data_IF_737531736355
#
_entry.id   IF_737531736355
#
_cell.length_a   1.000
_cell.length_b   1.000
_cell.length_c   1.000
_cell.angle_alpha   90.00
_cell.angle_beta   90.00
_cell.angle_gamma   90.00
#
_symmetry.space_group_name_H-M   'P 1'
#
loop_
_entity.id
_entity.type
_entity.pdbx_description
1 polymer ?
#
# COMPACT_ATOMS: atom_id res chain seq x y z
N UNK A 1 -5.92 -7.34 -23.39
CA UNK A 1 -7.06 -6.87 -23.24
C UNK A 1 -6.98 -6.73 -21.68
N UNK A 2 -7.98 -5.52 -20.90
CA UNK A 2 -8.18 -5.61 -19.86
C UNK A 2 -9.35 -6.39 -19.21
N UNK A 3 -9.55 -6.92 -18.16
CA UNK A 3 -10.48 -7.57 -17.46
C UNK A 3 -11.43 -7.59 -15.78
N UNK A 4 -11.83 -7.34 -15.67
CA UNK A 4 -12.24 -7.34 -14.35
C UNK A 4 -12.68 -8.84 -13.82
N UNK A 5 -12.32 -9.17 -12.41
CA UNK A 5 -12.85 -10.15 -12.03
C UNK A 5 -13.24 -10.29 -10.45
N UNK A 6 -14.21 -11.54 -10.13
CA UNK A 6 -14.35 -11.26 -8.63
C UNK A 6 -15.40 -10.15 -8.13
N UNK A 7 -16.04 -9.55 -8.93
CA UNK A 7 -16.72 -7.94 -9.10
C UNK A 7 -17.86 -8.20 -7.92
N UNK A 8 -18.32 -7.44 -7.27
CA UNK A 8 -19.19 -7.00 -6.42
C UNK A 8 -19.43 -8.25 -5.18
N UNK A 9 -18.23 -7.83 -4.46
CA UNK A 9 -17.73 -8.36 -3.14
C UNK A 9 -17.18 -9.40 -2.62
N UNK A 10 -17.33 -10.54 -4.19
CA UNK A 10 -17.07 -12.04 -4.07
C UNK A 10 -15.24 -12.58 -3.92
N UNK A 11 -14.75 -11.18 -4.10
CA UNK A 11 -13.70 -12.03 -3.93
C UNK A 11 -12.75 -11.60 -2.42
N UNK A 12 -12.03 -13.28 -2.67
CA UNK A 12 -11.94 -13.58 -1.15
C UNK A 12 -11.05 -12.71 0.10
N UNK A 13 -9.81 -12.01 -1.35
CA UNK A 13 -9.53 -11.41 0.27
C UNK A 13 -10.26 -10.22 0.71
N UNK A 14 -11.51 -9.82 0.60
CA UNK A 14 -12.18 -8.56 1.00
C UNK A 14 -12.45 -8.54 2.45
N UNK A 15 -12.94 -10.38 3.02
CA UNK A 15 -12.68 -10.43 4.75
C UNK A 15 -11.05 -10.41 4.97
N UNK A 16 -9.97 -10.85 4.59
CA UNK A 16 -8.94 -10.22 4.98
C UNK A 16 -7.95 -8.81 5.46
N UNK A 17 -8.75 -8.08 4.03
CA UNK A 17 -8.52 -6.73 4.23
C UNK A 17 -9.22 -5.76 5.09
N UNK A 18 -10.59 -6.29 5.57
CA UNK A 18 -11.53 -5.88 6.54
C UNK A 18 -10.44 -6.30 7.83
N UNK A 19 -10.32 -7.43 8.43
CA UNK A 19 -9.79 -8.03 9.04
C UNK A 19 -7.96 -7.26 9.30
N UNK A 20 -7.60 -6.59 8.80
CA UNK A 20 -6.42 -5.89 8.74
C UNK A 20 -6.66 -4.35 9.04
N UNK A 21 -7.75 -3.71 8.50
CA UNK A 21 -8.01 -2.51 8.94
C UNK A 21 -8.79 -2.62 10.02
N UNK A 22 -9.23 -3.49 10.78
CA UNK A 22 -9.81 -3.54 12.25
C UNK A 22 -8.45 -3.91 13.53
N UNK A 23 -7.52 -4.27 12.37
CA UNK A 23 -6.41 -4.55 13.48
C UNK A 23 -5.59 -3.13 13.81
N UNK A 24 -5.83 -2.45 12.52
CA UNK A 24 -4.87 -0.66 12.18
C UNK A 24 -6.26 0.31 12.87
N UNK A 25 -7.03 -0.23 13.81
CA UNK A 25 -7.70 0.72 14.56
C UNK A 25 -9.29 1.06 14.03
N UNK A 26 -9.65 0.15 13.04
CA UNK A 26 -11.30 0.45 12.19
C UNK A 26 -11.79 -0.03 13.58
N UNK A 27 -13.48 0.40 13.95
CA UNK A 27 -13.96 -0.62 15.05
C UNK A 27 -14.96 -1.08 14.05
N UNK A 28 -14.61 -2.55 15.26
CA UNK A 28 -15.37 -3.61 14.76
C UNK A 28 -16.67 -3.76 13.59
N UNK A 29 -16.72 -4.06 12.75
CA UNK A 29 -17.71 -3.95 11.71
C UNK A 29 -18.17 -3.25 11.10
N UNK A 30 -17.16 -1.62 11.51
CA UNK A 30 -17.47 -0.39 10.60
C UNK A 30 -16.81 -0.19 9.44
N UNK A 31 -15.90 -1.34 9.19
CA UNK A 31 -15.01 -0.77 7.36
C UNK A 31 -16.21 -1.99 6.60
N UNK A 32 -16.04 -1.06 5.57
CA UNK A 32 -16.66 -1.61 4.09
C UNK A 32 -16.16 -1.15 3.31
N UNK A 33 -15.45 -2.61 2.07
CA UNK A 33 -14.54 -1.70 1.47
C UNK A 33 -15.31 -2.42 0.24
N UNK A 34 -15.24 -1.67 -1.18
CA UNK A 34 -15.75 -2.13 -2.53
C UNK A 34 -14.06 -2.44 -2.83
N UNK A 35 -14.02 -3.66 -3.65
CA UNK A 35 -12.74 -4.16 -4.41
C UNK A 35 -12.96 -4.91 -5.81
N UNK A 36 -12.59 -4.59 -6.39
CA UNK A 36 -12.46 -4.98 -7.99
C UNK A 36 -11.00 -5.09 -8.47
N UNK A 37 -10.46 -6.20 -8.34
CA UNK A 37 -8.99 -6.30 -9.11
C UNK A 37 -9.19 -6.39 -10.90
N UNK A 38 -8.67 -5.77 -11.34
CA UNK A 38 -8.31 -6.12 -13.07
C UNK A 38 -6.79 -6.89 -13.19
N UNK A 39 -7.20 -7.81 -13.99
CA UNK A 39 -5.83 -8.16 -15.11
C UNK A 39 -5.86 -7.11 -16.32
N UNK A 40 -4.57 -6.44 -16.42
CA UNK A 40 -4.23 -6.30 -17.15
C UNK A 40 -2.79 -6.65 -18.37
N UNK A 41 -2.55 -6.59 -18.94
CA UNK A 41 -1.46 -6.79 -20.02
C UNK A 41 0.03 -6.90 -19.83
N UNK A 42 0.43 -7.05 -18.76
CA UNK A 42 1.96 -6.93 -18.09
C UNK A 42 1.85 -8.09 -17.43
N UNK A 43 3.29 -8.63 -17.24
CA UNK A 43 3.80 -10.12 -17.04
C UNK A 43 3.81 -10.03 -15.50
N UNK A 44 4.18 -9.13 -14.64
CA UNK A 44 3.79 -9.09 -13.63
C UNK A 44 4.06 -7.66 -12.57
N UNK A 45 3.40 -7.57 -11.56
CA UNK A 45 3.48 -6.16 -10.45
C UNK A 45 1.52 -6.18 -10.36
N UNK A 46 1.46 -5.05 -9.55
CA UNK A 46 0.61 -4.97 -8.64
C UNK A 46 0.76 -2.87 -8.73
N UNK A 47 -0.57 -2.51 -9.24
CA UNK A 47 -0.81 -1.07 -8.76
C UNK A 47 -2.32 -0.98 -8.17
N UNK A 48 -2.22 -0.71 -7.08
CA UNK A 48 -3.27 -0.66 -6.26
C UNK A 48 -3.83 1.04 -5.92
N UNK A 49 -5.04 1.64 -6.30
CA UNK A 49 -5.53 2.98 -5.83
C UNK A 49 -6.36 2.54 -4.69
N UNK A 50 -6.54 3.32 -3.45
CA UNK A 50 -7.40 2.85 -2.44
C UNK A 50 -8.16 4.16 -2.67
N UNK A 51 -9.55 4.96 -2.29
CA UNK A 51 -9.92 5.60 -2.14
C UNK A 51 -10.62 5.99 -0.32
N UNK A 52 -10.52 6.53 0.11
CA UNK A 52 -10.94 6.96 1.72
C UNK A 52 -11.83 8.22 1.95
N UNK A 53 -12.76 8.57 2.26
CA UNK A 53 -13.31 9.83 3.13
C UNK A 53 -12.23 10.31 3.77
N UNK A 54 -12.12 11.78 3.98
CA UNK A 54 -11.28 11.97 4.91
C UNK A 54 -12.19 12.68 5.65
N UNK A 55 -10.89 12.74 6.93
CA UNK A 55 -12.21 12.30 8.59
C UNK A 55 -11.83 13.97 8.67
N UNK A 56 -13.10 14.31 10.05
CA UNK A 56 -13.34 15.88 10.46
C UNK A 56 -11.96 16.16 10.33
N UNK A 57 -11.01 15.37 11.46
CA UNK A 57 -9.80 16.58 12.02
C UNK A 57 -8.65 16.57 10.46
N UNK A 58 -9.07 16.08 9.69
CA UNK A 58 -8.07 16.33 8.48
C UNK A 58 -8.68 16.89 7.83
N UNK A 59 -9.91 17.11 7.33
CA UNK A 59 -10.83 18.87 6.45
C UNK A 59 -10.34 19.66 7.35
N UNK A 60 -10.05 19.80 8.41
CA UNK A 60 -10.27 21.23 9.31
C UNK A 60 -8.60 21.10 9.50
N UNK A 61 -7.55 20.66 9.25
CA UNK A 61 -6.12 21.09 9.46
C UNK A 61 -6.05 22.39 9.13
N UNK A 62 -5.15 23.05 9.17
CA UNK A 62 -4.45 24.03 9.00
C UNK A 62 -4.08 23.83 7.23
N UNK A 63 -3.27 22.65 7.41
CA UNK A 63 -2.68 22.11 6.15
C UNK A 63 -3.27 21.00 5.82
N UNK A 64 -3.72 20.07 5.48
CA UNK A 64 -4.50 18.99 5.23
C UNK A 64 -3.90 17.84 4.25
N UNK A 65 -2.35 18.51 3.52
CA UNK A 65 -2.02 17.73 2.41
C UNK A 65 -0.30 17.44 3.65
N UNK A 66 -0.24 18.91 4.33
CA UNK A 66 1.22 18.14 4.99
C UNK A 66 0.60 17.45 6.17
N UNK A 67 -0.41 17.30 7.20
CA UNK A 67 -1.14 16.76 7.83
C UNK A 67 -0.95 15.18 7.51
N UNK A 68 -1.97 14.95 6.03
CA UNK A 68 -2.01 13.45 5.99
C UNK A 68 -0.08 13.17 5.63
N UNK A 69 0.69 13.84 4.91
CA UNK A 69 2.30 13.51 4.85
C UNK A 69 3.06 13.03 5.84
N UNK A 70 2.56 13.91 6.85
CA UNK A 70 3.21 13.55 8.04
C UNK A 70 2.26 12.30 8.84
N UNK A 71 1.31 12.17 8.63
CA UNK A 71 0.93 10.31 8.82
C UNK A 71 1.43 9.44 8.39
N UNK A 72 1.82 9.52 7.15
CA UNK A 72 2.36 8.78 6.17
C UNK A 72 3.92 8.42 6.65
N UNK A 73 4.82 10.05 7.01
CA UNK A 73 5.91 9.64 7.23
C UNK A 73 5.99 8.60 8.58
N UNK A 74 5.08 9.34 9.48
CA UNK A 74 5.25 8.81 10.56
C UNK A 74 5.20 7.31 10.89
N UNK A 75 4.23 6.64 9.85
CA UNK A 75 3.60 5.10 10.09
C UNK A 75 5.04 4.65 9.08
N UNK A 76 5.80 5.39 7.89
CA UNK A 76 6.25 4.72 6.75
C UNK A 76 7.77 5.12 6.68
N UNK A 77 7.67 6.70 7.30
CA UNK A 77 9.16 7.26 6.56
C UNK A 77 10.21 6.93 7.55
N UNK A 78 11.34 7.23 7.05
CA UNK A 78 13.06 6.85 7.58
C UNK A 78 12.86 6.92 8.81
N UNK A 79 12.13 8.13 9.71
CA UNK A 79 12.53 8.50 10.38
C UNK A 79 11.05 7.40 11.47
N UNK A 80 9.90 7.36 10.97
CA UNK A 80 8.82 6.97 11.49
C UNK A 80 8.68 4.87 12.23
N UNK A 81 8.58 4.36 11.98
CA UNK A 81 7.99 2.75 12.26
C UNK A 81 9.36 2.39 11.66
N UNK A 82 10.57 2.21 10.75
CA UNK A 82 11.37 1.95 10.81
C UNK A 82 11.28 0.58 9.47
N UNK A 83 10.22 1.01 8.64
CA UNK A 83 10.08 -0.39 7.53
C UNK A 83 10.05 -0.10 6.46
N UNK A 84 11.61 -0.81 6.79
CA UNK A 84 12.60 -0.59 5.45
C UNK A 84 12.16 -1.44 4.04
N UNK A 85 11.07 -1.95 3.93
CA UNK A 85 10.34 -2.44 2.78
C UNK A 85 9.22 -1.45 2.38
N UNK A 86 9.08 -0.54 2.32
CA UNK A 86 8.16 0.65 2.39
C UNK A 86 8.61 1.45 2.27
N UNK A 87 8.58 2.41 0.79
CA UNK A 87 9.05 3.59 0.55
C UNK A 87 8.00 4.32 0.28
N UNK A 88 7.93 5.34 1.30
CA UNK A 88 7.00 6.80 0.70
C UNK A 88 7.60 7.81 -0.63
N UNK A 89 7.34 7.91 -1.78
CA UNK A 89 7.84 8.39 -2.53
C UNK A 89 7.88 10.20 -2.41
N UNK A 90 8.94 10.54 -2.89
CA UNK A 90 8.64 12.46 -2.56
C UNK A 90 7.25 12.67 -3.52
N UNK A 91 6.98 13.73 -2.99
CA UNK A 91 6.22 15.16 -3.54
C UNK A 91 5.79 15.02 -5.08
N UNK A 92 4.79 14.80 -5.47
CA UNK A 92 4.49 14.32 -7.21
C UNK A 92 5.07 13.57 -7.48
N UNK A 93 5.78 12.44 -6.95
CA UNK A 93 6.13 10.87 -7.80
C UNK A 93 4.96 9.96 -7.07
N UNK A 94 5.01 9.60 -7.86
CA UNK A 94 3.72 8.28 -8.57
C UNK A 94 4.12 6.88 -8.15
N UNK A 95 3.71 5.71 -7.99
CA UNK A 95 4.45 4.47 -7.77
C UNK A 95 3.91 3.73 -9.12
N UNK A 96 5.15 3.07 -9.74
CA UNK A 96 5.31 2.96 -10.93
C UNK A 96 5.45 1.50 -10.81
N UNK A 97 5.05 0.38 -11.77
CA UNK A 97 5.16 -1.12 -11.43
C UNK A 97 6.27 -1.33 -11.87
N UNK A 98 6.64 -0.83 -12.84
CA UNK A 98 8.04 -1.18 -13.27
C UNK A 98 9.03 -1.09 -12.52
N UNK A 99 9.01 0.17 -11.03
CA UNK A 99 10.22 0.34 -10.94
C UNK A 99 10.68 -0.54 -9.47
N UNK A 100 9.32 -1.51 -8.78
CA UNK A 100 9.58 -2.08 -8.34
C UNK A 100 9.63 -3.90 -8.53
N UNK A 101 9.75 -4.11 -9.52
CA UNK A 101 9.83 -5.60 -10.38
C UNK A 101 11.06 -6.21 -10.07
N UNK A 102 11.02 -7.44 -8.99
CA UNK A 102 11.27 -8.16 -8.86
C UNK A 102 12.23 -7.74 -7.05
N UNK A 103 11.46 -6.72 -6.88
CA UNK A 103 12.14 -6.20 -4.94
C UNK A 103 10.85 -6.79 -4.42
N UNK A 104 11.48 -6.88 -3.23
CA UNK A 104 10.54 -7.41 -1.75
C UNK A 104 10.03 -5.55 -1.30
N UNK A 105 10.05 -4.38 -2.20
CA UNK A 105 9.52 -3.24 -1.71
C UNK A 105 8.47 -2.70 -1.90
N UNK A 106 7.35 -2.07 -1.21
CA UNK A 106 6.49 -1.41 -1.57
C UNK A 106 6.67 0.50 -1.80
N UNK A 107 6.02 0.87 -3.18
CA UNK A 107 6.20 2.24 -2.97
C UNK A 107 5.15 2.51 -3.14
N UNK A 108 4.83 3.88 -2.11
CA UNK A 108 3.43 4.41 -1.66
C UNK A 108 3.33 6.05 -2.00
N UNK A 109 2.05 5.90 -2.40
CA UNK A 109 2.33 8.13 -2.37
C UNK A 109 0.54 8.17 -1.92
N UNK A 110 0.62 8.94 -1.63
CA UNK A 110 -0.73 9.64 -1.11
C UNK A 110 -1.01 11.12 -1.50
N UNK A 111 -2.20 11.54 -2.09
CA UNK A 111 -2.63 12.87 -2.21
C UNK A 111 -4.52 13.05 -1.69
N UNK A 112 -4.57 14.54 -1.62
CA UNK A 112 -5.78 15.07 -1.46
C UNK A 112 -6.74 15.19 -2.69
N UNK A 113 -8.07 14.80 -3.31
CA UNK A 113 -8.92 14.87 -3.67
C UNK A 113 -9.63 15.85 -3.13
N UNK A 114 -9.38 17.22 -3.63
CA UNK A 114 -10.25 18.51 -2.73
C UNK A 114 -11.52 17.97 -3.20
N UNK A 115 -12.01 17.86 -4.52
CA UNK A 115 -13.13 18.24 -5.04
C UNK A 115 -13.72 16.76 -4.91
N UNK A 116 -13.90 15.86 -3.93
CA UNK A 116 -14.09 14.83 -3.81
C UNK A 116 -13.92 14.67 -2.33
N UNK A 117 -13.37 15.53 -1.73
CA UNK A 117 -12.66 15.34 -0.11
C UNK A 117 -12.24 14.16 0.15
N UNK A 118 -11.73 13.76 -0.53
CA UNK A 118 -11.31 11.98 -0.45
C UNK A 118 -9.62 11.98 0.05
N UNK A 119 -9.03 11.00 0.68
CA UNK A 119 -7.69 10.79 0.22
C UNK A 119 -7.80 9.80 -0.75
N UNK A 120 -6.30 9.60 -1.73
CA UNK A 120 -6.31 8.70 -2.23
C UNK A 120 -4.65 8.35 -2.21
N UNK A 121 -4.62 7.14 -1.88
CA UNK A 121 -3.54 6.51 -1.66
C UNK A 121 -3.14 5.24 -2.64
N UNK A 122 -1.85 5.52 -3.21
CA UNK A 122 -1.36 4.34 -4.15
C UNK A 122 -0.36 3.77 -3.98
N UNK A 123 -0.30 2.41 -4.26
CA UNK A 123 0.59 1.68 -3.89
C UNK A 123 1.10 0.60 -5.13
N UNK A 124 2.43 0.48 -5.40
CA UNK A 124 3.25 -0.48 -6.17
C UNK A 124 3.84 -2.06 -6.01
N UNK A 125 4.06 -3.08 -6.51
CA UNK A 125 4.41 -3.86 -5.87
C UNK A 125 4.45 -5.14 -6.57
N UNK A 126 6.03 -5.86 -6.84
CA UNK A 126 5.71 -7.16 -7.25
C UNK A 126 4.93 -8.01 -6.96
N UNK A 127 4.29 -8.35 -6.79
CA UNK A 127 3.34 -9.59 -7.02
C UNK A 127 3.73 -10.86 -6.80
N UNK A 128 5.06 -10.86 -7.41
CA UNK A 128 5.90 -12.67 -7.44
C UNK A 128 7.36 -12.44 -5.90
N UNK A 129 7.50 -10.96 -5.56
CA UNK A 129 8.30 -10.17 -4.74
C UNK A 129 7.50 -9.88 -3.75
N UNK A 130 7.54 -8.64 -3.48
CA UNK A 130 6.52 -8.16 -2.04
C UNK A 130 5.56 -9.15 -1.83
N UNK A 131 4.46 -9.04 -2.72
CA UNK A 131 3.51 -9.57 -2.86
C UNK A 131 3.61 -11.20 -2.31
N UNK A 132 4.34 -12.29 -2.30
CA UNK A 132 4.67 -13.17 -2.19
C UNK A 132 5.81 -13.80 -1.48
N UNK A 133 6.86 -13.81 -2.79
CA UNK A 133 8.02 -14.74 -1.97
C UNK A 133 8.95 -13.62 -1.00
N UNK A 134 9.14 -12.58 -0.88
CA UNK A 134 9.39 -11.63 0.09
C UNK A 134 9.15 -11.50 1.51
N UNK A 135 7.79 -11.76 1.05
CA UNK A 135 6.85 -11.25 2.10
C UNK A 135 6.85 -12.80 3.20
N UNK A 136 6.57 -13.79 2.54
CA UNK A 136 7.09 -14.96 3.08
C UNK A 136 8.85 -15.18 3.70
N UNK A 137 9.69 -14.71 3.09
CA UNK A 137 11.19 -14.37 4.20
C UNK A 137 11.06 -13.57 4.96
N UNK A 138 10.93 -12.03 4.82
CA UNK A 138 10.64 -11.26 5.70
C UNK A 138 9.94 -11.98 7.36
N UNK A 139 8.73 -12.52 6.88
CA UNK A 139 8.13 -12.87 8.29
C UNK A 139 8.78 -14.24 8.75
N UNK A 140 9.85 -15.34 8.00
CA UNK A 140 10.23 -16.14 8.60
C UNK A 140 11.95 -15.20 8.92
N UNK A 141 12.08 -14.25 8.79
CA UNK A 141 13.04 -13.27 9.27
C UNK A 141 12.73 -12.71 10.79
N UNK A 142 11.57 -12.48 11.14
CA UNK A 142 11.07 -11.86 11.94
C UNK A 142 10.91 -13.16 13.13
N UNK A 143 10.58 -14.44 12.75
CA UNK A 143 10.37 -15.57 13.30
C UNK A 143 11.41 -16.23 13.43
N UNK A 144 12.69 -15.64 13.41
CA UNK A 144 13.79 -16.53 13.91
C UNK A 144 14.93 -15.37 14.40
N UNK A 145 14.15 -14.33 14.82
CA UNK A 145 14.82 -13.10 15.21
C UNK A 145 16.16 -12.79 14.63
N UNK A 146 15.90 -13.15 13.39
CA UNK A 146 17.02 -12.39 12.38
C UNK A 146 16.80 -11.05 11.42
N UNK A 147 17.62 -10.29 11.25
CA UNK A 147 17.41 -8.85 10.83
C UNK A 147 16.46 -9.10 9.65
N UNK A 148 15.33 -7.93 9.70
CA UNK A 148 14.14 -8.05 8.82
C UNK A 148 14.15 -8.69 7.29
N UNK A 149 15.17 -7.68 6.62
CA UNK A 149 15.60 -7.26 5.42
C UNK A 149 16.31 -8.78 4.85
N UNK A 150 17.07 -9.84 5.56
CA UNK A 150 18.00 -10.19 5.40
C UNK A 150 17.76 -11.13 3.83
N UNK A 151 18.48 -11.58 2.83
CA UNK A 151 18.48 -11.91 1.66
C UNK A 151 16.82 -11.30 1.17
N UNK A 152 16.29 -9.86 1.19
CA UNK A 152 15.11 -9.54 0.65
C UNK A 152 16.12 -8.36 -0.53
N UNK A 153 16.04 -8.54 -1.53
CA UNK A 153 16.17 -7.61 -2.68
C UNK A 153 15.17 -6.38 -2.35
N UNK A 154 15.54 -5.09 -2.18
CA UNK A 154 15.16 -3.91 -2.02
C UNK A 154 14.91 -2.87 -2.73
N UNK A 155 15.53 -3.17 -3.97
CA UNK A 155 15.53 -2.39 -4.94
C UNK A 155 14.93 -3.21 -6.64
N UNK A 156 13.99 -2.78 -6.83
CA UNK A 156 13.59 -3.39 -8.64
C UNK A 156 14.66 -3.38 -9.83
N UNK A 157 14.81 -4.51 -10.27
CA UNK A 157 15.30 -4.15 -12.00
C UNK A 157 14.47 -3.61 -12.80
N UNK A 158 14.74 -2.35 -12.21
CA UNK A 158 13.85 -1.19 -12.84
C UNK A 158 14.75 -0.84 -14.64
N UNK A 159 14.34 -0.99 -15.78
CA UNK A 159 14.94 -0.82 -16.85
C UNK A 159 15.51 0.97 -16.72
#
# INVERSE_FOLDING_TARGET
SAQPYAVGGTHRHIPEIVQNLEVAGAAAGAARLSFTPVLVPMSRGILATVTAPMTAALREAPDPEAALRAAWDDAYGATGSGESLIQLLPEGTWPITGTVLGSGTATVQVAIDRGAEAVVAMCAIDNLGKGTASAAVQSLNLALGLEETTAIVAQGVAP
#
